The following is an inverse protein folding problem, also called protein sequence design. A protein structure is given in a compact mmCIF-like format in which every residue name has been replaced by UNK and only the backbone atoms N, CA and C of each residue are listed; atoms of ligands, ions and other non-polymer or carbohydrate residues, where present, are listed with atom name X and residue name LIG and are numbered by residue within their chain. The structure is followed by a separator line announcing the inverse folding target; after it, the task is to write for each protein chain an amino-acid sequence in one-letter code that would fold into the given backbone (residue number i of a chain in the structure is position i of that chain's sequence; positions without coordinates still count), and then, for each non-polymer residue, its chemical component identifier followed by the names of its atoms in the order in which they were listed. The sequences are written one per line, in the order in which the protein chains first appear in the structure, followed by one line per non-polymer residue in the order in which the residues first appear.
data_IF_408318691787
#
_entry.id   IF_408318691787
#
_cell.length_a   1.000
_cell.length_b   1.000
_cell.length_c   1.000
_cell.angle_alpha   90.00
_cell.angle_beta   90.00
_cell.angle_gamma   90.00
#
_symmetry.space_group_name_H-M   'P 1'
#
loop_
_entity.id
_entity.type
_entity.pdbx_description
1 polymer ?
#
# COMPACT_ATOMS: atom_id res chain seq x y z
N UNK A 1 38.97 -1.88 8.14
CA UNK A 1 38.31 -3.52 8.37
C UNK A 1 36.78 -2.93 8.26
N UNK A 2 35.64 -2.93 7.43
CA UNK A 2 34.37 -2.83 7.68
C UNK A 2 33.81 -3.65 8.56
N UNK A 3 32.95 -2.57 9.68
CA UNK A 3 32.71 -2.96 10.68
C UNK A 3 31.30 -3.83 10.34
N UNK A 4 30.93 -5.03 10.75
CA UNK A 4 29.56 -5.71 10.61
C UNK A 4 28.24 -4.64 11.42
N UNK A 5 27.56 -4.21 10.35
CA UNK A 5 26.42 -2.98 11.48
C UNK A 5 25.54 -4.60 11.29
N UNK A 6 24.48 -4.17 12.10
CA UNK A 6 23.21 -5.03 12.21
C UNK A 6 22.49 -4.59 11.44
N UNK A 7 21.44 -5.33 10.98
CA UNK A 7 20.91 -5.03 9.35
C UNK A 7 19.43 -4.18 10.29
N UNK A 8 19.14 -4.18 11.19
CA UNK A 8 17.98 -2.83 11.85
C UNK A 8 19.12 -1.39 11.67
N UNK A 9 20.14 -1.41 11.97
CA UNK A 9 20.75 -0.25 11.42
C UNK A 9 20.55 0.36 10.35
N UNK A 10 20.78 -0.75 8.76
CA UNK A 10 21.14 -0.43 7.79
C UNK A 10 19.50 -0.01 7.25
N UNK A 11 18.81 -1.00 7.40
CA UNK A 11 17.42 -0.60 7.38
C UNK A 11 16.39 0.84 7.80
N UNK A 12 16.97 1.39 8.64
CA UNK A 12 16.58 2.76 9.60
C UNK A 12 16.95 3.43 8.48
N UNK A 13 18.32 3.61 8.00
CA UNK A 13 19.14 4.75 7.31
C UNK A 13 18.39 4.53 5.63
N UNK A 14 18.16 3.27 5.42
CA UNK A 14 17.27 2.90 3.80
C UNK A 14 15.80 3.67 3.79
N UNK A 15 14.91 3.26 5.39
CA UNK A 15 13.26 3.40 4.75
C UNK A 15 12.90 4.84 5.67
N UNK A 16 13.97 5.39 6.60
CA UNK A 16 13.65 6.12 7.02
C UNK A 16 13.16 7.61 6.51
N UNK A 17 13.57 8.24 5.22
CA UNK A 17 13.04 9.18 4.34
C UNK A 17 11.72 8.88 4.14
N UNK A 18 11.12 7.12 3.30
CA UNK A 18 9.89 7.52 3.09
C UNK A 18 8.77 7.04 4.22
N UNK A 19 9.39 6.55 5.09
CA UNK A 19 8.73 6.81 6.62
C UNK A 19 8.57 7.85 6.78
N UNK A 20 9.00 9.18 7.05
CA UNK A 20 8.72 10.79 7.30
C UNK A 20 8.18 11.55 6.43
N UNK A 21 8.50 10.69 4.74
CA UNK A 21 7.14 11.39 3.92
C UNK A 21 6.01 10.64 4.06
N UNK A 22 5.58 9.71 4.75
CA UNK A 22 4.47 8.92 5.43
C UNK A 22 4.42 9.85 6.96
N UNK A 23 4.65 10.88 7.49
CA UNK A 23 4.90 11.13 8.88
C UNK A 23 4.72 10.27 9.58
N UNK A 24 5.65 8.89 9.79
CA UNK A 24 5.72 8.58 11.18
C UNK A 24 7.15 8.65 11.19
N UNK A 25 7.50 8.81 12.74
CA UNK A 25 8.53 9.10 13.86
C UNK A 25 9.52 7.93 13.64
N UNK A 26 8.94 6.51 13.63
CA UNK A 26 9.77 5.67 13.59
C UNK A 26 8.75 4.27 13.38
N UNK A 27 9.65 3.01 12.66
CA UNK A 27 9.09 1.77 11.86
C UNK A 27 8.32 0.92 13.34
N UNK A 28 8.50 1.12 14.46
CA UNK A 28 8.36 0.32 15.55
C UNK A 28 6.18 0.11 15.35
N UNK A 29 5.69 1.05 15.00
CA UNK A 29 3.98 0.73 14.69
C UNK A 29 3.98 -0.14 13.91
N UNK A 30 4.43 -0.21 13.31
CA UNK A 30 3.99 -1.40 12.02
C UNK A 30 5.07 -2.62 12.24
N UNK A 31 5.96 -3.01 13.01
CA UNK A 31 6.38 -4.09 13.67
C UNK A 31 5.52 -4.47 14.83
N UNK A 32 5.20 -3.77 15.48
CA UNK A 32 4.27 -3.95 16.70
C UNK A 32 2.65 -4.07 16.26
N UNK A 33 2.20 -4.01 14.87
CA UNK A 33 1.03 -3.58 14.27
C UNK A 33 0.09 -4.89 15.03
N UNK A 34 0.75 -6.10 14.60
CA UNK A 34 -0.46 -7.55 15.36
C UNK A 34 -0.25 -7.27 16.79
N UNK A 35 0.47 -6.78 17.56
CA UNK A 35 0.23 -6.75 19.01
C UNK A 35 -0.45 -5.63 19.58
N UNK A 36 -0.65 -4.75 18.47
CA UNK A 36 -1.85 -3.69 18.86
C UNK A 36 -2.88 -3.91 18.72
N UNK A 37 -3.49 -4.36 17.24
CA UNK A 37 -4.44 -4.12 16.86
C UNK A 37 -5.43 -5.99 17.16
N UNK A 38 -4.27 -6.71 17.08
CA UNK A 38 -4.22 -8.52 17.18
C UNK A 38 -4.28 -9.32 16.16
N UNK A 39 -3.50 -10.47 15.95
CA UNK A 39 -3.08 -11.00 14.68
C UNK A 39 -4.26 -11.34 13.54
N UNK A 40 -5.44 -11.14 14.15
CA UNK A 40 -6.28 -11.57 12.97
C UNK A 40 -6.59 -10.22 12.41
N UNK A 41 -6.83 -9.28 12.75
CA UNK A 41 -7.56 -8.41 12.34
C UNK A 41 -6.21 -7.47 11.52
N UNK A 42 -4.53 -7.40 11.60
CA UNK A 42 -3.48 -7.12 11.21
C UNK A 42 -3.46 -7.79 9.92
N UNK A 43 -4.12 -9.10 9.88
CA UNK A 43 -4.21 -9.54 8.39
C UNK A 43 -4.81 -8.69 7.44
N UNK A 44 -6.08 -7.69 7.57
CA UNK A 44 -7.05 -7.24 6.98
C UNK A 44 -7.22 -5.74 7.30
N UNK A 45 -5.77 -5.01 7.65
CA UNK A 45 -5.69 -3.71 8.14
C UNK A 45 -4.54 -3.08 8.17
N UNK A 46 -3.73 -2.23 7.83
CA UNK A 46 -2.39 -1.61 7.73
C UNK A 46 -2.45 0.20 7.99
N UNK A 47 -1.43 0.22 8.97
CA UNK A 47 -1.40 1.84 9.44
C UNK A 47 -0.08 2.39 7.68
N UNK A 48 -1.14 3.23 7.31
CA UNK A 48 -0.65 3.53 6.09
C UNK A 48 0.23 5.16 5.69
N UNK A 49 -0.12 6.18 6.91
CA UNK A 49 0.30 7.71 7.00
C UNK A 49 -0.29 7.74 8.79
N UNK A 50 0.84 8.80 8.98
CA UNK A 50 0.12 9.64 10.42
C UNK A 50 0.13 10.80 10.22
N UNK A 51 -0.75 11.77 10.37
CA UNK A 51 -0.84 13.03 9.98
C UNK A 51 -0.72 13.87 10.80
N UNK A 52 0.81 14.74 11.43
CA UNK A 52 0.78 15.76 12.08
C UNK A 52 0.06 17.05 11.81
N UNK A 53 -0.57 17.59 12.83
CA UNK A 53 -1.58 18.99 12.87
C UNK A 53 -0.13 19.75 12.32
N UNK A 54 -0.75 20.55 11.26
CA UNK A 54 0.06 22.16 11.03
C UNK A 54 0.17 22.73 12.30
N UNK A 55 1.35 22.41 13.02
CA UNK A 55 1.86 23.62 13.67
C UNK A 55 1.03 24.90 13.79
N UNK A 56 0.46 25.39 14.58
CA UNK A 56 -0.45 26.41 14.31
C UNK A 56 0.51 27.70 14.51
N UNK A 57 1.26 28.50 14.17
CA UNK A 57 2.23 29.49 14.16
C UNK A 57 1.28 30.54 15.50
N UNK A 58 1.72 30.07 16.70
CA UNK A 58 1.66 31.14 17.43
C UNK A 58 0.60 32.46 17.53
N UNK A 59 -0.66 32.28 17.92
CA UNK A 59 -0.88 33.56 17.42
C UNK A 59 -1.56 34.29 18.69
N UNK A 60 -1.38 33.20 19.95
CA UNK A 60 -1.90 33.76 21.39
C UNK A 60 -0.44 33.38 22.56
N UNK A 61 0.42 34.45 23.06
CA UNK A 61 1.07 34.30 23.80
C UNK A 61 0.56 33.20 25.45
N UNK A 62 0.59 32.50 25.22
CA UNK A 62 0.62 31.57 26.32
C UNK A 62 1.59 30.44 26.42
N UNK A 63 2.47 30.26 27.37
CA UNK A 63 3.10 28.88 27.05
C UNK A 63 2.68 27.40 27.52
N UNK A 64 1.51 27.17 27.11
CA UNK A 64 0.80 26.08 27.58
C UNK A 64 1.55 25.01 27.41
N UNK A 65 2.58 24.23 27.53
CA UNK A 65 3.04 22.96 27.82
C UNK A 65 3.61 22.43 26.60
N UNK A 66 5.03 22.40 26.62
CA UNK A 66 5.65 21.37 25.26
C UNK A 66 5.39 20.18 25.31
N UNK A 67 3.97 19.67 25.18
CA UNK A 67 3.08 18.74 25.10
C UNK A 67 3.24 18.31 23.06
N UNK A 68 4.47 17.01 22.82
CA UNK A 68 3.72 17.23 21.26
C UNK A 68 2.45 16.65 21.04
N UNK A 69 1.69 17.67 19.44
CA UNK A 69 0.73 17.71 19.23
C UNK A 69 0.10 16.17 18.75
N UNK A 70 -0.92 15.85 19.39
CA UNK A 70 -1.45 14.19 19.01
C UNK A 70 -1.55 14.71 16.87
N UNK A 71 -0.89 13.23 16.30
CA UNK A 71 -1.42 13.01 15.35
C UNK A 71 -2.83 12.15 14.87
N UNK A 72 -3.01 12.20 13.31
CA UNK A 72 -4.31 11.34 13.21
C UNK A 72 -3.89 10.22 12.10
N UNK A 73 -3.69 9.23 12.56
CA UNK A 73 -3.47 7.83 11.57
C UNK A 73 -4.31 6.96 10.52
N UNK A 74 -4.02 7.29 9.64
CA UNK A 74 -4.90 6.65 8.47
C UNK A 74 -4.52 4.88 8.37
N UNK A 75 -5.52 4.61 8.11
CA UNK A 75 -5.30 3.14 8.27
C UNK A 75 -5.78 2.65 7.20
N UNK A 76 -5.39 1.54 6.66
CA UNK A 76 -5.71 1.14 5.03
C UNK A 76 -6.89 -0.19 5.82
N UNK A 77 -7.92 -0.41 5.61
CA UNK A 77 -8.89 -1.98 5.73
C UNK A 77 -9.79 -2.27 5.00
N UNK A 78 -9.60 -3.33 4.74
CA UNK A 78 -10.55 -3.99 3.99
C UNK A 78 -11.60 -4.09 4.45
N UNK A 79 -12.65 -3.54 3.76
CA UNK A 79 -14.33 -3.04 3.50
C UNK A 79 -14.94 -3.88 5.27
N UNK A 80 -15.59 -5.18 4.64
CA UNK A 80 -15.60 -6.24 5.24
C UNK A 80 -15.06 -6.64 6.86
N UNK A 81 -14.22 -5.66 7.16
CA UNK A 81 -13.71 -5.24 8.64
C UNK A 81 -13.50 -4.29 8.97
N UNK A 82 -13.91 -3.30 8.28
CA UNK A 82 -13.78 -1.92 9.06
C UNK A 82 -14.83 -1.47 10.09
N UNK A 83 -15.94 -2.53 10.20
CA UNK A 83 -16.59 -1.84 10.89
C UNK A 83 -16.13 -2.47 12.59
N UNK A 84 -15.32 -3.81 12.21
CA UNK A 84 -14.83 -4.00 13.14
C UNK A 84 -14.02 -3.01 14.43
N UNK A 85 -12.92 -2.70 13.01
CA UNK A 85 -11.81 -1.84 12.95
C UNK A 85 -12.20 -0.30 13.69
N UNK A 86 -13.24 0.03 13.18
CA UNK A 86 -14.19 1.65 14.10
C UNK A 86 -14.31 1.76 15.10
N UNK A 87 -15.01 -0.16 15.15
CA UNK A 87 -15.61 -0.32 17.16
C UNK A 87 -14.80 -0.31 18.05
N UNK A 88 -13.31 -1.00 17.27
CA UNK A 88 -12.09 -1.05 18.10
C UNK A 88 -10.91 0.10 18.21
N UNK A 89 -11.23 1.42 17.47
CA UNK A 89 -10.43 2.58 17.55
C UNK A 89 -10.12 3.18 18.39
N UNK A 90 -10.63 2.69 19.58
CA UNK A 90 -10.47 3.48 20.74
C UNK A 90 -9.52 2.82 21.59
N UNK A 91 -9.39 1.46 21.53
CA UNK A 91 -8.63 0.73 22.25
C UNK A 91 -7.74 0.66 21.35
N UNK A 92 -7.35 0.55 20.22
CA UNK A 92 -6.15 0.53 19.11
C UNK A 92 -5.63 2.32 19.61
N UNK A 93 -5.96 3.13 19.51
CA UNK A 93 -5.78 4.51 19.98
C UNK A 93 -4.88 4.27 21.46
N UNK A 94 -5.60 3.81 22.03
CA UNK A 94 -5.05 3.90 23.41
C UNK A 94 -3.34 2.84 23.82
N UNK A 95 -3.69 1.80 22.75
CA UNK A 95 -2.55 0.67 22.83
C UNK A 95 -1.33 1.25 21.88
N UNK A 96 -1.86 2.27 21.10
CA UNK A 96 -0.96 2.80 20.17
C UNK A 96 0.09 3.86 21.10
N UNK A 97 -0.66 4.61 21.75
CA UNK A 97 -0.45 5.93 22.61
C UNK A 97 0.45 5.10 23.61
N UNK A 98 0.07 3.81 24.41
CA UNK A 98 0.88 3.11 25.64
C UNK A 98 2.06 2.29 24.95
N UNK A 99 2.14 2.35 23.72
CA UNK A 99 3.20 1.70 23.10
C UNK A 99 4.37 3.00 23.00
N UNK A 100 4.14 3.93 23.01
CA UNK A 100 5.29 5.37 22.41
C UNK A 100 5.28 5.75 23.80
N UNK A 101 4.57 5.54 24.73
CA UNK A 101 4.30 6.62 26.33
C UNK A 101 3.69 7.90 26.01
N UNK A 102 3.17 8.02 25.24
CA UNK A 102 2.64 9.47 25.05
C UNK A 102 1.30 9.89 24.07
N UNK A 103 0.74 10.76 24.28
CA UNK A 103 -0.47 10.46 23.50
C UNK A 103 -0.20 11.26 22.15
N UNK A 104 0.58 10.20 21.45
CA UNK A 104 0.56 10.39 19.44
C UNK A 104 -0.25 10.44 18.65
N UNK A 105 -1.51 10.08 18.84
CA UNK A 105 -2.95 9.91 18.28
C UNK A 105 -3.94 9.81 18.65
N UNK A 106 -4.66 11.04 18.33
CA UNK A 106 -5.48 11.17 18.53
C UNK A 106 -6.82 10.59 17.39
N UNK A 107 -6.99 10.06 16.69
CA UNK A 107 -7.91 9.96 15.83
C UNK A 107 -7.23 8.94 14.86
N UNK A 108 -7.87 8.18 14.44
CA UNK A 108 -7.90 7.16 13.33
C UNK A 108 -9.00 7.24 12.14
N UNK A 109 -8.29 7.41 11.24
CA UNK A 109 -9.34 7.50 9.72
C UNK A 109 -9.09 6.34 8.76
N UNK A 110 -9.95 5.20 8.98
CA UNK A 110 -10.06 4.05 8.16
C UNK A 110 -10.07 4.60 6.54
N UNK A 111 -9.37 3.76 5.64
CA UNK A 111 -9.25 4.17 4.10
C UNK A 111 -9.61 2.55 4.14
N UNK A 112 -10.80 2.66 2.99
CA UNK A 112 -11.30 1.26 2.28
C UNK A 112 -9.67 0.69 0.74
N UNK A 113 -9.16 -0.81 1.54
CA UNK A 113 -8.42 -0.88 0.25
C UNK A 113 -8.38 -2.14 0.51
N UNK A 114 -8.06 -2.98 -0.74
CA UNK A 114 -7.98 -4.57 -1.09
C UNK A 114 -6.54 -4.78 -0.42
N UNK A 115 -6.65 -5.11 1.07
CA UNK A 115 -5.44 -5.55 1.47
C UNK A 115 -5.28 -7.00 1.31
N UNK A 116 -4.08 -7.57 0.66
CA UNK A 116 -3.56 -8.90 0.04
C UNK A 116 -4.19 -9.14 -1.03
N UNK A 117 -4.92 -8.82 -1.90
CA UNK A 117 -4.94 -8.16 -3.40
C UNK A 117 -3.41 -7.48 -4.27
N UNK A 118 -2.61 -7.91 -4.09
CA UNK A 118 -1.46 -7.82 -4.57
C UNK A 118 -1.50 -8.06 -6.00
N UNK A 119 -2.36 -8.04 -6.63
CA UNK A 119 -3.24 -8.41 -7.93
C UNK A 119 -1.79 -8.39 -8.57
N UNK A 120 -1.32 -8.73 -9.27
CA UNK A 120 0.74 -8.70 -9.81
C UNK A 120 -0.24 -8.48 -11.18
N UNK A 121 0.07 -7.28 -11.67
CA UNK A 121 -0.63 -6.52 -13.14
C UNK A 121 -0.21 -7.65 -13.94
N UNK A 122 -1.13 -8.28 -14.61
CA UNK A 122 -0.64 -9.50 -15.65
C UNK A 122 0.11 -8.88 -16.53
N UNK A 123 1.51 -9.25 -16.57
CA UNK A 123 2.01 -8.70 -17.52
C UNK A 123 1.64 -9.04 -18.99
N UNK A 124 2.03 -7.97 -19.65
CA UNK A 124 1.41 -7.90 -20.91
C UNK A 124 2.09 -8.60 -21.83
N UNK A 125 0.99 -9.43 -22.64
CA UNK A 125 1.03 -10.64 -23.52
C UNK A 125 2.01 -10.57 -24.79
N UNK A 126 3.00 -11.26 -24.53
CA UNK A 126 4.43 -11.24 -24.97
C UNK A 126 3.55 -11.65 -26.69
N UNK A 127 3.37 -11.21 -27.98
CA UNK A 127 3.38 -11.62 -28.94
C UNK A 127 4.35 -11.83 -29.93
N UNK A 128 4.96 -13.56 -30.17
CA UNK A 128 6.18 -13.77 -31.03
C UNK A 128 5.75 -13.04 -32.62
N UNK A 129 6.98 -12.15 -32.81
CA UNK A 129 6.80 -11.89 -34.16
C UNK A 129 6.19 -12.99 -35.08
N UNK A 130 6.58 -14.35 -35.73
CA UNK A 130 6.65 -15.22 -36.09
C UNK A 130 5.43 -15.82 -35.82
N UNK A 131 4.63 -15.89 -34.85
CA UNK A 131 3.40 -16.25 -34.62
C UNK A 131 2.14 -15.23 -35.28
N UNK A 132 2.30 -13.67 -35.23
CA UNK A 132 1.91 -12.88 -35.83
C UNK A 132 1.55 -12.75 -38.07
N UNK A 133 3.07 -13.12 -37.95
CA UNK A 133 3.28 -13.49 -39.55
C UNK A 133 2.32 -14.76 -40.21
N UNK A 134 2.15 -15.73 -39.44
CA UNK A 134 1.54 -16.75 -39.32
C UNK A 134 -0.32 -16.47 -39.51
N UNK A 135 -0.18 -15.89 -38.58
CA UNK A 135 -2.15 -15.12 -38.61
C UNK A 135 -2.01 -14.21 -39.50
N UNK A 136 -1.16 -13.51 -40.15
CA UNK A 136 -1.68 -12.65 -41.34
C UNK A 136 -2.06 -13.03 -42.49
N UNK A 137 -1.13 -14.45 -42.74
CA UNK A 137 -1.19 -15.89 -43.51
C UNK A 137 -2.28 -16.55 -43.54
N UNK A 138 -3.06 -16.53 -42.75
CA UNK A 138 -4.30 -17.27 -42.35
C UNK A 138 -4.92 -16.58 -42.67
N UNK A 139 -5.20 -15.28 -42.82
CA UNK A 139 -6.27 -14.13 -42.93
C UNK A 139 -6.28 -13.66 -44.42
N UNK A 140 -5.01 -13.78 -44.95
CA UNK A 140 -4.84 -13.01 -46.14
C UNK A 140 -5.86 -13.32 -47.43
N UNK A 141 -6.21 -14.34 -47.36
CA UNK A 141 -7.61 -15.05 -48.40
C UNK A 141 -9.25 -14.64 -48.23
N UNK A 142 -9.50 -13.63 -46.82
CA UNK A 142 -10.13 -13.32 -46.97
C UNK A 142 -10.56 -11.85 -47.86
N UNK A 143 -11.78 -11.95 -48.29
CA UNK A 143 -12.03 -11.04 -49.73
C UNK A 143 -12.52 -9.35 -48.46
N UNK A 144 -13.75 -9.94 -47.50
CA UNK A 144 -14.08 -8.78 -46.70
C UNK A 144 -13.19 -8.08 -45.76
N UNK A 145 -12.90 -6.58 -45.53
CA UNK A 145 -11.72 -6.02 -45.21
C UNK A 145 -12.23 -6.22 -43.25
N UNK A 146 -13.61 -5.98 -42.81
CA UNK A 146 -14.02 -6.17 -42.00
C UNK A 146 -13.43 -7.34 -40.99
N UNK A 147 -14.24 -8.07 -41.86
CA UNK A 147 -13.86 -10.08 -41.07
C UNK A 147 -12.03 -9.96 -41.17
N UNK A 148 -11.66 -10.03 -42.36
CA UNK A 148 -9.92 -9.70 -42.21
C UNK A 148 -9.49 -9.32 -40.76
N UNK A 149 -10.02 -8.03 -40.69
CA UNK A 149 -9.39 -7.34 -39.33
C UNK A 149 -9.51 -7.45 -37.99
N UNK A 150 -11.37 -8.23 -38.45
CA UNK A 150 -11.54 -8.90 -37.04
C UNK A 150 -10.53 -10.08 -36.21
N UNK A 151 -10.43 -10.83 -37.10
CA UNK A 151 -10.06 -11.81 -37.59
C UNK A 151 -8.70 -12.03 -37.54
N UNK A 152 -7.75 -10.72 -37.55
CA UNK A 152 -6.40 -10.56 -37.45
C UNK A 152 -6.08 -10.35 -36.31
N UNK A 153 -7.23 -9.08 -36.05
CA UNK A 153 -7.38 -8.92 -33.88
C UNK A 153 -7.23 -10.08 -33.32
N UNK A 154 -8.13 -11.15 -33.48
CA UNK A 154 -8.72 -12.43 -32.63
C UNK A 154 -7.12 -13.65 -32.35
N UNK A 155 -6.61 -13.63 -34.00
CA UNK A 155 -5.70 -14.54 -33.77
C UNK A 155 -3.86 -13.75 -33.41
N UNK A 156 -4.02 -12.68 -33.06
CA UNK A 156 -2.93 -11.91 -32.76
C UNK A 156 -3.33 -12.10 -31.04
N UNK A 157 -4.68 -12.03 -30.70
CA UNK A 157 -4.67 -12.70 -29.47
C UNK A 157 -4.64 -13.51 -28.43
N UNK A 158 -5.18 -14.81 -29.52
CA UNK A 158 -5.24 -16.20 -29.50
C UNK A 158 -4.03 -16.65 -29.56
N UNK A 159 -2.81 -15.92 -30.07
CA UNK A 159 -1.19 -16.61 -30.23
C UNK A 159 -0.13 -15.55 -29.63
N UNK A 160 -0.86 -14.68 -28.45
CA UNK A 160 0.04 -13.76 -27.29
C UNK A 160 -0.21 -15.17 -26.67
N UNK A 161 1.10 -15.13 -26.15
CA UNK A 161 1.37 -16.17 -24.71
C UNK A 161 1.38 -15.41 -23.95
N UNK A 162 0.44 -15.50 -22.77
CA UNK A 162 0.93 -15.24 -21.90
C UNK A 162 1.75 -15.69 -21.08
N UNK A 163 3.25 -15.08 -20.17
CA UNK A 163 4.04 -15.41 -19.81
C UNK A 163 3.34 -16.97 -18.86
N UNK A 164 3.56 -18.02 -18.93
CA UNK A 164 3.24 -19.16 -18.02
C UNK A 164 4.85 -19.18 -17.08
N UNK A 165 4.22 -19.30 -15.86
CA UNK A 165 5.86 -19.21 -14.72
C UNK A 165 6.28 -20.64 -14.95
#
# INVERSE_FOLDING_TARGET
MARVKPLAELIESCIGPAFAAQGFASTDILAAWPEIVGERLARYCRPSKLEWPKRRRKESGTPESGMPESGTLVVRVEGVFALELQHLAPVVIQRINAHYGWACVSRIVLQQDRIGRGGRVPSPARIDPAAAVEVQRAVAGIADDGLRAALDRLGTAAVATRPQR
#
